data_IF_052031537227
#
_entry.id   IF_052031537227
#
_cell.length_a   1.000
_cell.length_b   1.000
_cell.length_c   1.000
_cell.angle_alpha   90.00
_cell.angle_beta   90.00
_cell.angle_gamma   90.00
#
_symmetry.space_group_name_H-M   'P 1'
#
loop_
_entity.id
_entity.type
_entity.pdbx_description
1 polymer ?
#
# COMPACT_ATOMS: atom_id res chain seq x y z
N UNK A 1 -12.11 -24.86 11.34
CA UNK A 1 -10.44 -24.30 11.57
C UNK A 1 -9.24 -24.46 10.25
N UNK A 2 -9.48 -23.86 9.55
CA UNK A 2 -8.54 -23.09 8.66
C UNK A 2 -6.54 -23.81 8.06
N UNK A 3 -6.76 -24.43 7.19
CA UNK A 3 -5.16 -24.98 7.77
C UNK A 3 -4.44 -24.07 6.46
N UNK A 4 -2.94 -23.55 7.03
CA UNK A 4 -2.29 -22.64 6.06
C UNK A 4 -2.56 -23.29 4.25
N UNK A 5 -2.09 -24.36 4.34
CA UNK A 5 -1.68 -25.13 3.26
C UNK A 5 -3.33 -24.66 1.95
N UNK A 6 -3.98 -24.63 2.93
CA UNK A 6 -5.88 -24.26 1.81
C UNK A 6 -5.60 -23.17 1.72
N UNK A 7 -4.93 -21.99 2.60
CA UNK A 7 -5.33 -20.45 2.15
C UNK A 7 -3.71 -20.00 1.41
N UNK A 8 -2.80 -20.73 1.23
CA UNK A 8 -2.31 -21.03 0.61
C UNK A 8 -2.72 -20.89 -0.83
N UNK A 9 -3.81 -21.89 -1.29
CA UNK A 9 -4.07 -22.41 -2.71
C UNK A 9 -5.04 -21.34 -3.16
N UNK A 10 -5.60 -20.59 -2.18
CA UNK A 10 -7.00 -19.94 -2.25
C UNK A 10 -6.15 -18.24 -2.17
N UNK A 11 -4.61 -17.92 -2.38
CA UNK A 11 -4.00 -17.01 -2.67
C UNK A 11 -4.26 -16.03 -0.77
N UNK A 12 -4.68 -16.35 0.35
CA UNK A 12 -4.68 -15.97 1.55
C UNK A 12 -6.05 -15.70 1.19
N UNK A 13 -7.18 -15.95 0.86
CA UNK A 13 -8.69 -15.91 0.55
C UNK A 13 -9.19 -16.71 1.64
N UNK A 14 -10.04 -16.23 2.67
CA UNK A 14 -10.86 -17.54 3.71
C UNK A 14 -12.18 -18.28 2.30
N UNK A 15 -11.96 -19.46 1.96
CA UNK A 15 -12.92 -20.00 1.11
C UNK A 15 -14.50 -19.55 1.99
N UNK A 16 -14.55 -20.24 2.85
CA UNK A 16 -16.06 -19.82 3.75
C UNK A 16 -16.62 -18.93 3.52
N UNK A 17 -15.53 -17.33 3.29
CA UNK A 17 -16.66 -16.35 3.64
C UNK A 17 -15.96 -15.26 3.16
N UNK A 18 -14.53 -15.14 2.26
CA UNK A 18 -14.12 -14.76 1.70
C UNK A 18 -13.07 -13.76 2.32
N UNK A 19 -12.90 -13.30 3.57
CA UNK A 19 -11.86 -12.81 4.24
C UNK A 19 -10.86 -12.73 3.45
N UNK A 20 -10.20 -11.47 3.31
CA UNK A 20 -9.09 -11.40 2.61
C UNK A 20 -7.72 -11.44 3.89
N UNK A 21 -7.32 -11.86 4.38
CA UNK A 21 -5.85 -12.31 4.96
C UNK A 21 -4.44 -11.52 4.84
N UNK A 22 -4.02 -10.63 5.56
CA UNK A 22 -3.25 -10.17 5.71
C UNK A 22 -2.10 -10.45 4.88
N UNK A 23 -1.14 -10.48 3.36
CA UNK A 23 0.06 -11.29 2.93
C UNK A 23 1.50 -10.41 2.62
N UNK A 24 2.47 -10.75 3.76
CA UNK A 24 3.82 -10.14 3.10
C UNK A 24 4.04 -9.44 1.79
N UNK A 25 5.03 -8.33 2.01
CA UNK A 25 4.85 -7.50 0.54
C UNK A 25 5.66 -8.76 -0.50
N UNK A 26 6.67 -9.48 -0.46
CA UNK A 26 6.90 -10.01 -1.45
C UNK A 26 6.07 -11.50 -2.18
N UNK A 27 5.14 -12.04 -1.65
CA UNK A 27 4.09 -12.94 -1.90
C UNK A 27 3.06 -11.68 -2.36
N UNK A 28 2.71 -11.16 -2.39
CA UNK A 28 2.00 -9.20 -3.27
C UNK A 28 2.72 -9.38 -4.29
N UNK A 29 3.84 -9.13 -4.24
CA UNK A 29 4.94 -9.06 -5.55
C UNK A 29 4.74 -10.32 -6.37
N UNK A 30 4.81 -11.69 -5.94
CA UNK A 30 4.58 -12.53 -6.40
C UNK A 30 3.34 -13.01 -7.48
N UNK A 31 2.41 -12.36 -6.58
CA UNK A 31 1.21 -12.49 -7.01
C UNK A 31 0.76 -11.59 -8.73
N UNK A 32 1.42 -10.26 -8.43
CA UNK A 32 0.99 -9.57 -9.66
C UNK A 32 2.28 -9.66 -10.33
N UNK A 33 3.44 -9.56 -10.52
CA UNK A 33 3.90 -9.75 -11.83
C UNK A 33 4.70 -10.86 -12.67
N UNK A 34 4.98 -10.80 -13.53
CA UNK A 34 5.65 -12.04 -14.31
C UNK A 34 6.89 -12.66 -13.62
N UNK A 35 6.72 -14.12 -13.67
CA UNK A 35 7.33 -14.49 -12.74
C UNK A 35 9.35 -13.78 -12.93
N UNK A 36 10.20 -14.13 -12.00
CA UNK A 36 11.10 -13.62 -12.11
C UNK A 36 11.58 -11.84 -12.64
N UNK A 37 10.67 -11.22 -12.78
CA UNK A 37 10.97 -9.99 -13.41
C UNK A 37 11.35 -8.58 -12.43
N UNK A 38 11.02 -9.12 -11.49
CA UNK A 38 10.91 -8.14 -10.41
C UNK A 38 12.28 -7.56 -9.73
N UNK A 39 12.70 -6.63 -9.81
CA UNK A 39 13.96 -6.47 -9.66
C UNK A 39 13.59 -4.99 -8.44
N UNK A 40 14.00 -5.41 -7.57
CA UNK A 40 13.98 -4.72 -5.99
C UNK A 40 15.10 -3.29 -6.37
N UNK A 41 14.80 -2.35 -5.59
CA UNK A 41 15.69 -1.18 -5.47
C UNK A 41 15.53 -0.65 -4.21
N UNK A 42 16.62 -0.37 -3.61
CA UNK A 42 16.78 0.21 -2.48
C UNK A 42 16.58 -0.42 -1.06
N UNK A 43 16.99 -1.72 -1.62
CA UNK A 43 16.73 -2.87 -0.43
C UNK A 43 17.57 -2.39 1.15
N UNK A 44 18.28 -1.89 0.93
CA UNK A 44 19.41 -1.67 2.15
C UNK A 44 18.74 -0.11 3.06
N UNK A 45 17.90 0.67 2.53
CA UNK A 45 17.43 1.56 3.32
C UNK A 45 16.59 1.24 4.17
N UNK A 46 16.83 2.07 5.49
CA UNK A 46 17.03 1.55 6.91
C UNK A 46 16.33 2.94 7.62
N UNK A 47 15.26 3.25 8.31
CA UNK A 47 15.38 3.99 9.14
C UNK A 47 16.21 4.25 9.91
N UNK A 48 16.42 5.25 10.45
CA UNK A 48 17.63 5.83 11.83
C UNK A 48 16.27 6.85 12.75
N UNK A 49 16.90 6.63 14.08
CA UNK A 49 16.10 6.96 15.45
C UNK A 49 17.09 8.15 15.88
N UNK A 50 15.96 9.22 14.88
CA UNK A 50 16.59 10.86 15.13
C UNK A 50 16.26 11.26 16.06
N UNK A 51 14.71 10.98 16.96
CA UNK A 51 14.29 11.26 17.85
C UNK A 51 14.43 10.81 19.32
N UNK A 52 15.50 9.54 19.62
CA UNK A 52 15.59 8.83 20.32
C UNK A 52 14.05 8.58 21.29
N UNK A 53 13.06 8.27 20.38
CA UNK A 53 11.84 7.76 20.62
C UNK A 53 11.53 6.69 21.92
N UNK A 54 11.22 6.60 22.81
CA UNK A 54 10.58 5.70 23.74
C UNK A 54 9.50 5.58 24.23
N UNK A 55 8.17 4.37 24.36
CA UNK A 55 7.21 4.41 24.51
C UNK A 55 7.81 2.99 25.79
N UNK A 56 7.05 1.99 25.69
CA UNK A 56 6.99 0.86 26.55
C UNK A 56 8.42 0.09 25.73
N UNK A 57 8.90 0.24 24.63
CA UNK A 57 9.98 0.09 24.06
C UNK A 57 10.86 0.71 23.08
N UNK A 58 12.25 0.70 23.45
CA UNK A 58 12.84 2.14 22.00
C UNK A 58 12.37 1.63 21.09
N UNK A 59 12.63 2.57 20.07
CA UNK A 59 12.24 2.55 18.72
C UNK A 59 13.50 1.56 18.01
N UNK A 60 14.77 1.66 18.19
CA UNK A 60 15.55 1.10 17.64
C UNK A 60 15.19 -0.95 18.09
N UNK A 61 14.91 -1.22 19.08
CA UNK A 61 14.35 -2.27 19.73
C UNK A 61 13.31 -2.96 18.65
N UNK A 62 12.54 -1.63 18.67
CA UNK A 62 10.88 -2.54 17.52
C UNK A 62 11.52 -2.45 16.00
N UNK A 63 12.45 -2.00 15.66
CA UNK A 63 13.03 -2.09 14.28
C UNK A 63 13.64 -3.18 14.15
N UNK A 64 14.76 -3.43 14.96
CA UNK A 64 15.44 -4.95 14.83
C UNK A 64 14.74 -5.95 15.41
N UNK A 65 13.59 -5.92 16.19
CA UNK A 65 12.06 -7.05 16.25
C UNK A 65 11.41 -7.38 14.42
N UNK A 66 11.00 -6.37 13.97
CA UNK A 66 10.50 -6.01 13.01
C UNK A 66 11.14 -6.48 12.24
N UNK A 67 12.33 -6.27 11.48
CA UNK A 67 13.38 -6.59 10.68
C UNK A 67 13.92 -7.98 10.69
N UNK A 68 14.05 -8.75 12.19
CA UNK A 68 13.96 -10.07 11.98
C UNK A 68 12.88 -10.79 11.50
N UNK A 69 11.78 -10.73 12.31
CA UNK A 69 9.95 -10.77 11.70
C UNK A 69 10.21 -10.77 10.22
N UNK A 70 10.28 -9.86 9.64
CA UNK A 70 10.07 -9.78 8.09
C UNK A 70 10.95 -9.80 7.39
N UNK A 71 12.35 -9.81 7.86
CA UNK A 71 13.63 -10.24 6.86
C UNK A 71 13.50 -8.61 5.66
N UNK A 72 12.27 -7.57 6.13
CA UNK A 72 12.39 -6.34 5.40
C UNK A 72 13.54 -5.24 6.19
N UNK A 73 13.78 -4.28 5.51
CA UNK A 73 14.62 -3.03 6.50
C UNK A 73 13.65 -2.46 6.73
N UNK A 74 12.44 -2.01 5.97
CA UNK A 74 11.37 -1.10 6.80
C UNK A 74 10.02 -1.38 5.88
N UNK A 75 8.45 -1.09 6.13
CA UNK A 75 7.61 -1.42 5.62
C UNK A 75 7.31 -0.93 4.14
N UNK A 76 7.95 -0.85 3.31
CA UNK A 76 7.81 -0.89 2.16
C UNK A 76 9.14 -2.06 1.33
N UNK A 77 8.99 -2.49 0.13
CA UNK A 77 9.15 -2.86 -1.05
C UNK A 77 8.94 -2.14 -2.10
N UNK A 78 10.14 -1.85 -3.01
CA UNK A 78 10.12 -0.84 -4.28
C UNK A 78 10.70 -1.18 -5.60
N UNK A 79 10.29 -1.54 -6.27
CA UNK A 79 11.23 -1.74 -7.55
C UNK A 79 11.06 -1.76 -8.92
N UNK A 80 11.33 -2.30 -10.15
CA UNK A 80 10.73 -2.34 -11.48
C UNK A 80 10.48 -3.99 -11.79
N UNK A 81 9.10 -4.19 -12.57
CA UNK A 81 8.73 -5.19 -12.80
C UNK A 81 8.03 -4.90 -13.97
N UNK A 82 7.91 -6.37 -14.73
CA UNK A 82 6.86 -6.28 -15.92
C UNK A 82 5.59 -7.18 -15.26
N UNK A 83 4.05 -6.68 -15.85
CA UNK A 83 2.87 -7.21 -15.63
C UNK A 83 2.43 -7.45 -17.18
N UNK A 84 2.10 -8.85 -17.72
CA UNK A 84 1.88 -9.43 -18.86
C UNK A 84 2.78 -8.32 -19.62
N UNK A 85 3.99 -8.56 -19.52
CA UNK A 85 5.06 -7.58 -20.70
C UNK A 85 5.09 -6.12 -20.63
N UNK A 86 4.70 -5.73 -19.89
CA UNK A 86 4.30 -3.78 -19.38
C UNK A 86 5.09 -3.97 -18.62
N UNK A 87 6.26 -2.73 -18.88
CA UNK A 87 6.99 -2.56 -17.35
C UNK A 87 6.17 -1.30 -16.63
N UNK A 88 6.72 -1.92 -15.35
CA UNK A 88 5.67 -0.42 -14.26
C UNK A 88 7.02 -0.51 -13.50
N UNK A 89 6.69 0.44 -12.61
CA UNK A 89 7.20 1.03 -11.21
C UNK A 89 6.34 0.37 -10.01
N UNK A 90 6.61 -0.04 -8.92
CA UNK A 90 6.07 -0.82 -8.15
C UNK A 90 6.39 -0.91 -7.09
N UNK A 91 5.69 -0.34 -6.05
CA UNK A 91 5.75 -0.25 -4.45
C UNK A 91 4.46 -1.02 -3.84
N UNK A 92 5.20 -1.61 -3.00
CA UNK A 92 4.19 -2.60 -2.22
C UNK A 92 4.55 -2.64 -0.66
N UNK A 93 3.80 -2.07 0.79
CA UNK A 93 4.00 -1.86 1.78
C UNK A 93 3.68 -3.05 1.78
N UNK A 94 3.94 -3.23 3.80
CA UNK A 94 4.08 -5.03 4.36
C UNK A 94 3.24 -4.39 5.60
N UNK A 95 2.23 -4.89 6.27
CA UNK A 95 1.89 -4.88 7.48
C UNK A 95 2.57 -5.43 8.44
N UNK A 96 3.18 -6.10 8.26
CA UNK A 96 3.85 -6.97 9.46
C UNK A 96 4.85 -6.19 9.68
N UNK A 97 5.75 -5.60 9.32
CA UNK A 97 6.28 -4.41 9.36
C UNK A 97 6.21 -3.32 10.72
N UNK A 98 6.20 -3.46 11.42
CA UNK A 98 5.39 -1.99 12.98
C UNK A 98 4.10 -1.89 12.38
N UNK A 99 3.24 -2.69 11.47
CA UNK A 99 1.63 -2.37 11.08
C UNK A 99 1.75 -1.47 9.63
N UNK A 100 2.86 -1.49 8.94
CA UNK A 100 2.70 -1.19 7.73
C UNK A 100 3.15 0.36 7.74
N UNK A 101 3.17 0.68 9.38
CA UNK A 101 3.10 2.44 9.16
C UNK A 101 4.53 2.84 8.49
N UNK A 102 3.98 4.14 7.92
CA UNK A 102 4.49 5.16 7.40
C UNK A 102 5.72 6.11 7.58
N UNK A 103 6.80 5.91 8.04
CA UNK A 103 8.02 6.32 8.40
C UNK A 103 8.90 7.75 7.32
N UNK A 104 9.98 7.98 7.32
CA UNK A 104 10.54 8.31 6.73
C UNK A 104 10.85 7.71 5.52
N UNK A 105 11.34 6.09 6.01
CA UNK A 105 11.79 5.22 4.96
C UNK A 105 10.77 4.61 3.68
N UNK A 106 9.76 4.35 4.38
CA UNK A 106 8.61 4.59 3.54
C UNK A 106 7.93 5.61 2.45
N UNK A 107 7.96 6.43 3.12
CA UNK A 107 7.67 7.36 2.17
C UNK A 107 8.97 8.42 1.08
N UNK A 108 10.32 7.66 1.56
CA UNK A 108 11.25 7.87 0.18
C UNK A 108 11.11 6.78 -0.42
N UNK A 109 10.64 5.40 -0.59
CA UNK A 109 10.67 4.45 -0.88
C UNK A 109 9.34 4.34 -2.17
N UNK A 110 8.10 5.38 -1.65
CA UNK A 110 7.50 5.55 -2.61
C UNK A 110 7.71 7.08 -3.29
N UNK A 111 8.09 7.72 -3.00
CA UNK A 111 9.14 9.07 -3.24
C UNK A 111 9.53 8.93 -5.09
N UNK A 112 10.72 7.69 -4.35
CA UNK A 112 11.82 6.83 -5.45
C UNK A 112 11.03 6.49 -6.52
N UNK A 113 9.97 5.20 -6.38
CA UNK A 113 8.63 4.77 -6.96
C UNK A 113 8.25 5.67 -8.15
N UNK A 114 7.48 6.89 -7.68
CA UNK A 114 6.97 8.08 -8.42
C UNK A 114 8.22 8.50 -9.49
N UNK A 115 9.21 9.08 -8.81
CA UNK A 115 10.11 9.53 -9.26
C UNK A 115 10.58 8.50 -10.71
N UNK A 116 10.99 7.13 -10.48
CA UNK A 116 11.23 6.29 -11.10
C UNK A 116 10.34 6.23 -12.55
N UNK A 117 8.97 5.93 -12.16
CA UNK A 117 8.30 6.10 -12.84
C UNK A 117 8.05 7.31 -14.23
N UNK A 118 8.43 8.46 -13.69
CA UNK A 118 8.76 9.61 -14.10
C UNK A 118 9.66 9.58 -15.11
N UNK A 119 10.98 9.38 -14.63
CA UNK A 119 12.01 9.30 -15.54
C UNK A 119 11.52 8.34 -16.96
N UNK A 120 11.23 7.17 -16.28
CA UNK A 120 11.15 5.85 -17.35
C UNK A 120 9.85 5.90 -18.26
N UNK A 121 8.88 7.11 -17.68
CA UNK A 121 7.96 7.22 -18.60
C UNK A 121 6.92 5.93 -18.03
N UNK A 122 7.01 5.18 -17.00
CA UNK A 122 6.26 3.95 -17.51
C UNK A 122 5.18 3.64 -15.92
N UNK A 123 3.76 3.16 -15.68
CA UNK A 123 3.18 3.13 -14.86
C UNK A 123 3.25 2.89 -13.21
N UNK A 124 3.28 3.48 -12.83
CA UNK A 124 3.46 3.74 -10.78
C UNK A 124 2.02 2.77 -10.36
N UNK A 125 2.68 1.54 -9.96
CA UNK A 125 1.59 0.96 -8.84
C UNK A 125 1.85 1.00 -7.52
N UNK A 126 0.73 1.21 -6.81
CA UNK A 126 1.45 1.23 -4.97
C UNK A 126 0.31 0.36 -4.57
N UNK A 127 1.00 -0.67 -3.57
CA UNK A 127 -0.37 -1.17 -3.16
C UNK A 127 0.04 -0.89 -1.73
N UNK A 128 -0.99 -0.40 -0.94
CA UNK A 128 -0.93 -0.07 0.26
C UNK A 128 -1.59 -1.03 1.45
N UNK A 129 -1.06 -1.12 2.28
CA UNK A 129 -1.44 -2.11 3.34
C UNK A 129 -0.66 -0.94 4.76
N UNK A 130 -1.32 -0.79 5.58
CA UNK A 130 -0.73 0.40 6.45
C UNK A 130 -1.71 0.42 7.65
N UNK A 131 -1.14 0.58 8.63
CA UNK A 131 -1.52 1.48 10.24
C UNK A 131 -1.43 3.10 10.28
N UNK A 132 -0.80 3.84 8.60
CA UNK A 132 -0.70 5.36 9.05
C UNK A 132 0.56 5.63 9.07
N UNK A 133 0.44 6.93 9.57
CA UNK A 133 1.70 7.73 9.94
C UNK A 133 2.59 6.89 11.12
N UNK A 134 3.84 6.76 11.11
CA UNK A 134 5.15 6.08 11.65
C UNK A 134 4.92 7.30 12.75
N UNK A 135 4.28 6.30 14.46
CA UNK A 135 4.25 7.33 15.78
C UNK A 135 5.69 7.69 15.98
N UNK A 136 6.68 6.92 16.07
CA UNK A 136 8.02 6.67 16.34
C UNK A 136 8.97 7.67 15.73
N UNK A 137 8.68 7.98 14.47
CA UNK A 137 9.36 9.02 13.60
C UNK A 137 8.91 10.70 13.87
N UNK A 138 7.24 10.70 14.61
CA UNK A 138 6.83 11.69 15.13
C UNK A 138 6.72 12.56 13.63
N UNK A 139 7.19 14.01 13.90
CA UNK A 139 6.85 14.85 12.24
C UNK A 139 7.48 14.34 11.32
N UNK A 140 8.65 13.53 11.68
CA UNK A 140 9.17 12.86 10.34
C UNK A 140 8.35 12.33 9.12
N UNK A 141 7.48 11.11 10.44
CA UNK A 141 5.90 10.78 9.37
C UNK A 141 5.08 11.27 9.06
N UNK A 142 5.31 12.64 9.32
CA UNK A 142 4.21 13.36 9.20
C UNK A 142 4.48 14.52 7.71
N UNK A 143 5.43 14.81 7.89
CA UNK A 143 6.26 15.12 6.76
C UNK A 143 6.00 14.27 5.17
N UNK A 144 6.11 12.70 5.44
CA UNK A 144 6.05 12.03 4.38
C UNK A 144 4.38 11.98 3.58
N UNK A 145 3.51 12.34 4.10
CA UNK A 145 2.39 12.96 3.38
C UNK A 145 2.92 13.73 1.89
N UNK A 146 3.54 14.84 2.49
CA UNK A 146 3.95 16.10 1.89
C UNK A 146 4.62 15.64 0.47
N UNK A 147 5.64 14.92 1.22
CA UNK A 147 6.73 14.45 0.26
C UNK A 147 6.15 13.34 -0.80
N UNK A 148 5.11 12.69 -0.16
CA UNK A 148 4.65 11.33 -1.25
C UNK A 148 3.52 12.33 -2.42
N UNK A 149 3.13 13.28 -1.71
CA UNK A 149 2.00 13.70 -2.39
C UNK A 149 2.35 14.68 -3.57
N UNK A 150 3.87 15.54 -3.22
CA UNK A 150 4.49 16.27 -4.27
C UNK A 150 5.24 15.56 -5.50
N UNK A 151 5.38 13.95 -5.25
CA UNK A 151 5.72 12.90 -6.47
C UNK A 151 4.87 13.03 -7.45
N UNK A 152 3.45 12.28 -6.51
CA UNK A 152 2.28 11.82 -7.20
C UNK A 152 2.16 13.15 -8.02
N UNK A 153 1.83 14.44 -7.46
CA UNK A 153 1.58 15.73 -8.19
C UNK A 153 2.41 15.48 -10.03
N UNK A 154 3.50 15.79 -9.63
CA UNK A 154 4.20 15.32 -11.02
C UNK A 154 4.24 14.39 -11.43
N UNK A 155 3.77 13.04 -10.97
CA UNK A 155 3.21 11.85 -11.79
C UNK A 155 2.00 12.48 -12.84
N UNK A 156 1.28 12.65 -12.09
CA UNK A 156 0.01 13.42 -12.51
C UNK A 156 0.05 14.19 -13.53
N UNK A 157 0.96 15.17 -13.52
CA UNK A 157 0.59 16.41 -14.29
C UNK A 157 1.81 15.80 -15.61
N UNK A 158 2.57 14.85 -15.67
CA UNK A 158 3.25 14.01 -16.26
C UNK A 158 2.42 12.74 -17.58
N UNK A 159 1.30 12.90 -16.77
CA UNK A 159 0.26 11.88 -17.40
C UNK A 159 1.27 10.49 -17.38
N UNK A 160 1.80 10.32 -16.10
CA UNK A 160 2.26 8.82 -16.39
C UNK A 160 1.04 8.19 -15.65
N UNK A 161 0.13 6.92 -15.95
CA UNK A 161 -0.59 6.57 -15.24
C UNK A 161 -0.29 5.91 -13.69
N UNK A 162 -1.40 6.48 -12.40
CA UNK A 162 -0.87 5.63 -11.33
C UNK A 162 -2.22 4.73 -10.84
N UNK A 163 -2.04 3.88 -10.97
CA UNK A 163 -2.76 2.78 -9.86
C UNK A 163 -2.58 2.86 -8.75
N UNK A 164 -3.28 2.63 -7.80
CA UNK A 164 -3.55 2.86 -6.18
C UNK A 164 -4.23 1.29 -5.72
N UNK A 165 -3.77 0.52 -5.48
CA UNK A 165 -4.23 -0.57 -4.93
C UNK A 165 -4.56 -0.73 -3.54
N UNK A 166 -5.34 -0.49 -3.07
CA UNK A 166 -5.89 -0.54 -0.86
C UNK A 166 -6.21 -1.80 -0.48
N UNK A 167 -5.53 -2.02 0.05
CA UNK A 167 -5.83 -3.48 1.14
C UNK A 167 -5.96 -3.50 2.36
N UNK A 168 -6.50 -4.44 2.86
CA UNK A 168 -6.65 -4.54 4.56
C UNK A 168 -5.42 -4.79 5.79
N UNK A 169 -5.21 -3.26 6.22
CA UNK A 169 -5.50 -2.10 6.28
C UNK A 169 -5.00 -1.13 5.37
N UNK A 170 -5.73 -0.12 5.36
CA UNK A 170 -5.68 0.99 4.54
C UNK A 170 -5.74 2.44 5.22
N UNK A 171 -5.07 2.93 5.82
CA UNK A 171 -5.41 4.25 7.34
C UNK A 171 -4.80 5.31 7.49
N UNK A 172 -5.19 6.02 8.13
CA UNK A 172 -4.74 6.92 9.00
C UNK A 172 -3.70 8.34 7.67
N UNK A 173 -2.35 8.79 7.87
CA UNK A 173 -1.61 9.26 6.84
C UNK A 173 -1.34 8.82 5.58
N UNK A 174 -1.38 6.98 5.51
CA UNK A 174 -1.15 6.72 4.22
C UNK A 174 -2.66 6.55 3.17
N UNK A 175 -3.88 6.62 3.56
CA UNK A 175 -5.29 7.19 3.49
C UNK A 175 -4.83 8.19 3.25
N UNK A 176 -4.95 9.29 3.43
CA UNK A 176 -4.63 10.61 3.56
C UNK A 176 -3.85 11.28 2.73
N UNK A 177 -3.00 10.95 2.18
CA UNK A 177 -2.11 10.87 0.62
C UNK A 177 -2.54 10.51 -0.54
N UNK A 178 -1.14 9.36 -0.63
CA UNK A 178 -0.94 8.89 -2.22
C UNK A 178 -1.77 7.43 -2.26
N UNK A 179 -2.83 7.34 -0.90
CA UNK A 179 -3.66 5.96 -1.36
C UNK A 179 -4.78 6.21 -1.51
N UNK A 180 -5.08 7.35 -1.90
CA UNK A 180 -6.59 7.73 -2.82
C UNK A 180 -6.62 8.90 -3.91
N UNK A 181 -5.65 8.96 -4.21
CA UNK A 181 -5.11 9.91 -5.28
C UNK A 181 -4.79 9.32 -6.79
N UNK A 182 -4.92 8.07 -7.19
CA UNK A 182 -4.86 7.10 -8.37
C UNK A 182 -5.84 7.58 -9.59
N UNK A 183 -4.96 7.75 -10.50
CA UNK A 183 -5.80 7.65 -11.56
C UNK A 183 -7.05 6.58 -11.66
N UNK A 184 -6.85 5.80 -11.19
CA UNK A 184 -8.03 4.30 -10.58
C UNK A 184 -7.03 3.97 -9.19
N UNK A 185 -8.20 3.94 -8.35
CA UNK A 185 -8.26 3.49 -7.16
C UNK A 185 -9.40 2.40 -6.94
N UNK A 186 -8.24 1.01 -6.81
CA UNK A 186 -8.53 -0.18 -6.59
C UNK A 186 -8.57 -0.86 -4.81
N UNK A 187 -9.75 -1.55 -4.38
CA UNK A 187 -9.88 -1.61 -2.92
C UNK A 187 -9.53 -3.28 -3.09
N UNK A 188 -9.56 -3.66 -2.16
CA UNK A 188 -9.74 -5.26 -2.07
C UNK A 188 -10.96 -5.46 -1.33
N UNK A 189 -11.93 -6.34 -1.49
CA UNK A 189 -13.32 -6.65 -0.89
C UNK A 189 -13.33 -6.60 1.02
N UNK A 190 -14.05 -5.62 1.41
CA UNK A 190 -14.03 -5.39 2.92
C UNK A 190 -12.63 -4.75 3.70
N UNK A 191 -12.34 -4.75 2.85
CA UNK A 191 -10.27 -3.95 2.91
C UNK A 191 -11.08 -2.32 4.54
N UNK A 192 -10.54 -2.40 5.04
CA UNK A 192 -10.83 -1.20 6.38
C UNK A 192 -9.12 -0.51 5.38
N UNK A 193 -10.33 0.97 5.44
CA UNK A 193 -10.00 1.88 4.79
C UNK A 193 -10.55 2.84 5.68
N UNK A 194 -9.31 3.83 6.10
CA UNK A 194 -10.22 4.85 6.80
C UNK A 194 -8.90 6.35 7.23
N UNK A 195 -9.12 7.44 7.50
CA UNK A 195 -8.21 8.10 7.71
C UNK A 195 -8.28 8.35 9.40
N UNK A 196 -9.20 8.04 10.42
CA UNK A 196 -9.31 7.95 11.86
C UNK A 196 -9.79 6.68 12.29
N UNK A 197 -9.26 6.22 13.61
CA UNK A 197 -10.05 5.27 14.04
C UNK A 197 -11.00 5.22 14.43
N UNK A 198 -11.92 4.65 14.87
CA UNK A 198 -13.31 4.34 15.44
C UNK A 198 -13.24 4.98 16.81
N UNK A 199 -12.75 4.85 17.34
CA UNK A 199 -12.76 6.11 18.93
C UNK A 199 -12.44 7.35 18.53
N UNK A 200 -12.06 7.55 17.55
CA UNK A 200 -12.12 9.42 17.36
C UNK A 200 -12.71 9.73 16.77
N UNK A 201 -13.73 8.69 15.61
CA UNK A 201 -14.82 9.01 15.02
C UNK A 201 -15.94 9.30 15.45
N UNK A 202 -15.99 8.49 16.33
CA UNK A 202 -17.45 7.65 17.63
C UNK A 202 -17.05 9.06 18.34
N UNK A 203 -16.34 9.27 19.05
CA UNK A 203 -15.84 10.50 19.81
C UNK A 203 -16.21 11.53 19.67
N UNK A 204 -15.94 11.93 18.03
CA UNK A 204 -15.85 13.38 17.37
C UNK A 204 -17.76 13.59 16.74
N UNK A 205 -18.22 12.60 16.32
CA UNK A 205 -19.68 12.30 15.93
C UNK A 205 -20.55 12.03 16.85
N UNK A 206 -19.93 11.40 17.74
CA UNK A 206 -21.21 11.32 19.08
C UNK A 206 -22.31 10.69 18.77
N UNK A 207 -22.00 9.65 17.39
CA UNK A 207 -23.15 8.86 17.51
C UNK A 207 -22.47 7.07 17.08
N UNK A 208 -23.59 6.13 16.83
CA UNK A 208 -23.30 4.98 16.48
C UNK A 208 -22.39 4.84 14.86
N UNK A 209 -21.36 4.20 14.46
CA UNK A 209 -20.73 4.37 12.98
C UNK A 209 -21.76 3.56 12.18
N UNK A 210 -22.46 3.85 11.07
CA UNK A 210 -23.34 2.38 10.69
C UNK A 210 -22.51 1.13 10.47
N UNK A 211 -22.96 0.16 10.18
CA UNK A 211 -22.08 -1.21 9.51
C UNK A 211 -21.90 -1.12 8.54
N UNK A 212 -20.29 -1.28 8.21
CA UNK A 212 -19.53 -1.60 7.01
C UNK A 212 -19.07 -0.03 6.61
N UNK A 213 -19.02 1.29 7.74
CA UNK A 213 -18.21 2.35 7.43
C UNK A 213 -17.05 2.15 7.49
N UNK A 214 -16.37 3.05 6.54
CA UNK A 214 -14.91 2.70 6.28
C UNK A 214 -14.82 1.53 5.92
N UNK A 215 -15.35 0.65 5.07
CA UNK A 215 -15.22 -0.22 4.61
C UNK A 215 -14.22 0.24 3.31
N UNK A 216 -14.20 -0.73 2.18
CA UNK A 216 -14.09 -0.44 0.69
C UNK A 216 -15.33 -0.29 -0.25
N UNK A 217 -16.42 -1.03 0.25
CA UNK A 217 -18.01 -0.98 -0.14
C UNK A 217 -18.06 0.51 0.40
N UNK A 218 -18.20 1.22 1.49
CA UNK A 218 -18.67 2.66 1.69
C UNK A 218 -17.67 3.14 0.69
N UNK A 219 -16.43 3.33 0.63
CA UNK A 219 -15.98 3.88 -0.16
C UNK A 219 -15.93 4.15 -1.90
N UNK A 220 -16.34 3.10 -2.19
CA UNK A 220 -16.76 2.75 -3.38
C UNK A 220 -18.37 3.82 -3.44
N UNK A 221 -19.08 3.55 -2.60
CA UNK A 221 -20.63 3.98 -2.81
C UNK A 221 -20.23 6.09 -2.79
N UNK A 222 -19.08 6.38 -1.96
CA UNK A 222 -18.84 7.75 -1.90
C UNK A 222 -18.16 7.69 -3.40
N UNK A 223 -17.36 6.99 -4.01
CA UNK A 223 -17.03 8.02 -5.15
C UNK A 223 -15.18 7.82 -4.67
N UNK A 224 -14.50 7.15 -3.83
CA UNK A 224 -12.91 7.51 -3.32
C UNK A 224 -12.75 5.83 -3.51
N UNK A 225 -13.16 5.24 -4.23
CA UNK A 225 -13.06 3.94 -4.86
C UNK A 225 -13.41 3.55 -6.26
N UNK A 226 -12.92 3.67 -7.01
CA UNK A 226 -13.37 3.24 -8.43
C UNK A 226 -13.64 1.51 -8.70
N UNK A 227 -13.36 0.37 -8.12
CA UNK A 227 -13.53 -0.92 -8.29
C UNK A 227 -12.80 -1.28 -6.86
N UNK A 228 -13.51 -2.42 -6.58
CA UNK A 228 -13.85 -3.36 -6.06
C UNK A 228 -13.06 -4.61 -6.53
N UNK A 229 -12.00 -5.39 -6.33
CA UNK A 229 -11.11 -6.30 -7.05
C UNK A 229 -10.67 -7.15 -6.03
N UNK A 230 -11.58 -8.51 -6.63
CA UNK A 230 -10.93 -9.37 -5.66
C UNK A 230 -9.79 -9.70 -5.55
N UNK A 231 -8.37 -10.41 -4.42
CA UNK A 231 -7.28 -10.99 -5.20
C UNK A 231 -6.74 -12.24 -6.19
N UNK A 232 -7.84 -12.77 -6.23
CA UNK A 232 -7.77 -13.76 -7.16
C UNK A 232 -7.98 -13.06 -8.69
N UNK A 233 -8.19 -11.91 -8.76
CA UNK A 233 -8.81 -11.23 -10.15
C UNK A 233 -7.68 -9.37 -10.13
N UNK A 234 -6.74 -9.36 -9.02
CA UNK A 234 -6.23 -8.26 -8.96
C UNK A 234 -5.49 -8.03 -10.61
N UNK A 235 -4.33 -9.05 -10.96
CA UNK A 235 -3.21 -9.48 -11.68
C UNK A 235 -4.48 -9.28 -12.65
N UNK A 236 -5.58 -9.52 -13.24
CA UNK A 236 -5.81 -9.57 -14.89
C UNK A 236 -6.64 -7.84 -14.49
N UNK A 237 -7.26 -7.27 -13.31
CA UNK A 237 -7.76 -6.34 -13.72
C UNK A 237 -6.84 -4.77 -14.15
N UNK A 238 -5.59 -5.12 -12.88
CA UNK A 238 -4.32 -4.72 -13.52
C UNK A 238 -3.37 -4.90 -14.96
N UNK A 239 -3.90 -5.76 -15.60
CA UNK A 239 -3.34 -5.48 -16.83
C UNK A 239 -4.35 -5.30 -18.32
N UNK A 240 -5.64 -5.27 -17.72
CA UNK A 240 -6.57 -4.93 -18.00
C UNK A 240 -6.32 -3.45 -18.08
N UNK A 241 -6.35 -2.69 -17.16
CA UNK A 241 -5.92 -1.35 -16.99
C UNK A 241 -4.96 -0.43 -17.44
N UNK A 242 -3.82 -1.50 -17.66
CA UNK A 242 -2.52 -0.83 -18.29
C UNK A 242 -2.67 -1.06 -19.74
N UNK A 243 -3.19 -1.70 -20.48
CA UNK A 243 -4.05 -2.53 -21.66
C UNK A 243 -4.65 -0.69 -22.32
N UNK A 244 -5.18 -0.24 -21.24
CA UNK A 244 -6.20 0.93 -21.71
C UNK A 244 -5.62 2.19 -21.49
N UNK A 245 -4.70 2.14 -20.32
CA UNK A 245 -3.76 3.80 -20.07
C UNK A 245 -2.96 3.70 -20.67
N UNK A 246 -2.36 2.45 -20.93
CA UNK A 246 -0.91 2.88 -22.20
C UNK A 246 -1.04 2.52 -23.70
N UNK A 247 -2.19 2.46 -24.00
CA UNK A 247 -2.61 2.46 -25.34
C UNK A 247 -2.03 3.31 -26.47
N UNK A 248 -1.10 3.28 -27.51
CA UNK A 248 -0.34 4.04 -28.47
C UNK A 248 -1.75 4.96 -28.85
N UNK A 249 -1.06 6.62 -28.78
CA UNK A 249 -2.29 7.35 -29.52
C UNK A 249 -2.73 6.97 -30.47
N UNK A 250 -4.11 7.03 -30.93
CA UNK A 250 -4.62 6.85 -32.18
C UNK A 250 -3.80 8.07 -33.26
#
# INVERSE_FOLDING_TARGET
>A
MLFNKQLDKTLRVCPNCGHHFRIPAKVRIEQLVDSGSFVERDADLQPVDALGFVDLKAYPDRLMAAQLATGLRDAAVWGTATIDGRTVSLCVMDFGFIGGSMGSVVGEKVARAGEAALADRIPLIIVSSSGGARMQEGTYSLMQLVKTMGVVERVKAARVPFISVMTDPTTGGVFASFAVVGDVNIAEPNALIRFAGDRVSAGTIGEELPPGYQRAEFWFSHGFVDRIVARSRLREEIISLLAFLIAPPL
#
